data_IF_549426197868
#
_entry.id   IF_549426197868
#
_cell.length_a   1.000
_cell.length_b   1.000
_cell.length_c   1.000
_cell.angle_alpha   90.00
_cell.angle_beta   90.00
_cell.angle_gamma   90.00
#
_symmetry.space_group_name_H-M   'P 1'
#
loop_
_entity.id
_entity.type
_entity.pdbx_description
1 polymer ?
#
# COMPACT_ATOMS: atom_id res chain seq x y z
N UNK A 1 6.96 24.21 9.11
CA UNK A 1 8.44 24.00 9.46
C UNK A 1 7.94 22.82 11.42
N UNK A 2 8.46 21.39 10.81
CA UNK A 2 7.93 20.78 12.78
C UNK A 2 9.27 20.97 13.67
N UNK A 3 8.73 21.32 14.85
CA UNK A 3 9.80 21.20 16.02
C UNK A 3 9.44 19.78 16.51
N UNK A 4 10.47 19.14 17.18
CA UNK A 4 10.43 17.73 17.43
C UNK A 4 11.13 18.29 18.96
N UNK A 5 10.83 17.45 19.96
CA UNK A 5 11.01 17.92 21.15
C UNK A 5 11.86 16.27 21.42
N UNK A 6 13.49 16.68 21.59
CA UNK A 6 14.16 15.59 22.37
C UNK A 6 14.37 15.70 23.77
N UNK A 7 14.40 13.95 24.24
CA UNK A 7 14.58 13.95 25.93
C UNK A 7 15.34 13.10 26.37
N UNK A 8 16.11 12.85 27.20
CA UNK A 8 17.48 11.89 27.48
C UNK A 8 18.31 11.94 27.00
N UNK A 9 18.87 10.68 26.81
CA UNK A 9 19.99 10.31 26.41
C UNK A 9 20.01 10.43 24.87
N UNK A 10 19.22 10.90 24.15
CA UNK A 10 19.11 11.21 22.75
C UNK A 10 19.81 13.15 22.95
N UNK A 11 19.58 13.96 24.06
CA UNK A 11 19.84 14.86 24.21
C UNK A 11 21.74 15.09 24.33
N UNK A 12 22.04 13.84 25.17
CA UNK A 12 23.53 13.68 25.78
C UNK A 12 23.88 13.39 24.35
N UNK A 13 23.66 12.30 23.27
CA UNK A 13 24.51 11.85 22.28
C UNK A 13 24.40 13.40 21.57
N UNK A 14 23.53 14.03 21.01
CA UNK A 14 23.57 15.47 20.34
C UNK A 14 24.17 16.04 20.56
N UNK A 15 24.41 16.70 22.23
CA UNK A 15 25.21 18.04 22.76
C UNK A 15 26.58 16.75 22.14
N UNK A 16 27.20 15.68 22.44
CA UNK A 16 28.36 15.11 22.55
C UNK A 16 28.85 15.23 20.78
N UNK A 17 28.27 14.74 20.13
CA UNK A 17 28.50 14.60 18.12
C UNK A 17 28.61 15.73 18.06
N UNK A 18 27.85 17.17 18.37
CA UNK A 18 28.32 18.52 18.44
C UNK A 18 27.46 19.79 19.15
N UNK A 19 28.48 19.75 20.10
CA UNK A 19 28.83 20.78 21.05
C UNK A 19 28.54 22.09 20.94
N UNK A 20 28.66 22.48 20.05
CA UNK A 20 28.55 23.87 19.45
C UNK A 20 27.08 24.37 18.95
N UNK A 21 26.68 23.23 18.67
CA UNK A 21 25.20 23.62 18.01
C UNK A 21 24.33 23.66 18.98
N UNK A 22 24.20 22.69 19.86
CA UNK A 22 23.23 21.88 20.95
C UNK A 22 23.53 22.62 22.32
N UNK A 23 24.85 22.52 23.18
CA UNK A 23 24.61 22.31 24.20
C UNK A 23 24.49 24.13 25.17
N UNK A 24 24.31 25.10 24.14
CA UNK A 24 23.53 26.22 24.54
C UNK A 24 22.10 25.89 24.36
N UNK A 25 21.41 25.19 23.79
CA UNK A 25 19.91 25.20 23.89
C UNK A 25 19.73 23.80 24.59
N UNK A 26 20.18 23.20 25.35
CA UNK A 26 19.67 21.58 25.91
C UNK A 26 19.60 22.26 27.82
N UNK A 27 17.79 21.81 27.36
CA UNK A 27 17.59 22.94 28.54
C UNK A 27 17.36 21.48 30.07
N UNK A 28 17.00 21.28 31.29
CA UNK A 28 16.53 20.86 31.98
C UNK A 28 15.01 20.91 32.28
N UNK A 29 13.89 19.65 32.36
CA UNK A 29 12.50 19.50 32.79
C UNK A 29 12.54 19.57 34.56
N UNK A 30 11.40 19.83 34.71
CA UNK A 30 10.85 19.94 36.42
C UNK A 30 11.38 18.72 36.72
N UNK A 31 11.14 17.85 35.71
CA UNK A 31 11.69 16.40 36.57
C UNK A 31 13.28 15.92 36.85
N UNK A 32 13.91 17.16 36.31
CA UNK A 32 15.33 16.74 36.02
C UNK A 32 15.98 16.02 34.96
N UNK A 33 14.98 16.12 33.88
CA UNK A 33 15.27 15.24 32.51
C UNK A 33 15.69 16.52 31.73
N UNK A 34 17.00 15.92 30.92
CA UNK A 34 17.43 16.49 29.55
C UNK A 34 16.35 17.25 28.54
N UNK A 35 16.41 18.04 27.97
CA UNK A 35 15.27 18.41 26.85
C UNK A 35 16.13 19.10 25.79
N UNK A 36 15.85 19.24 24.52
CA UNK A 36 16.55 19.88 23.70
C UNK A 36 15.15 20.09 22.35
N UNK A 37 15.04 21.31 21.98
CA UNK A 37 13.83 21.46 20.71
C UNK A 37 14.63 21.92 19.84
N UNK A 38 14.36 20.62 18.87
CA UNK A 38 15.11 20.86 17.40
C UNK A 38 14.13 21.40 16.87
N UNK A 39 13.92 22.46 15.91
CA UNK A 39 13.85 22.76 14.13
C UNK A 39 13.98 21.60 13.11
N UNK A 40 13.11 20.77 12.68
CA UNK A 40 13.56 20.00 11.50
C UNK A 40 13.64 20.69 9.99
N UNK A 41 14.86 20.77 9.49
CA UNK A 41 14.92 21.38 8.40
C UNK A 41 13.85 20.16 6.82
N UNK A 42 13.87 19.69 6.97
CA UNK A 42 13.49 18.37 6.10
C UNK A 42 12.56 17.82 6.92
N UNK A 43 11.63 17.18 6.10
CA UNK A 43 10.07 16.47 6.51
C UNK A 43 10.88 15.15 7.05
N UNK A 44 10.20 14.81 8.61
CA UNK A 44 11.07 13.47 9.21
C UNK A 44 10.07 12.35 8.79
N UNK A 45 10.84 11.84 7.83
CA UNK A 45 9.99 10.47 7.74
C UNK A 45 9.27 9.47 8.36
N UNK A 46 8.05 8.93 7.89
CA UNK A 46 7.17 8.40 9.16
C UNK A 46 6.26 9.15 9.90
N UNK A 47 6.07 10.69 9.31
CA UNK A 47 5.31 11.63 9.58
C UNK A 47 4.19 11.81 8.79
N UNK A 48 3.04 11.95 9.30
CA UNK A 48 1.82 12.33 8.38
C UNK A 48 2.16 13.33 7.30
N UNK A 49 2.53 14.35 7.82
CA UNK A 49 3.36 15.78 7.18
C UNK A 49 4.01 15.19 5.82
N UNK A 50 5.19 14.62 6.08
CA UNK A 50 6.50 13.68 5.04
C UNK A 50 5.47 13.83 4.11
N UNK A 51 4.43 12.62 4.20
CA UNK A 51 4.30 12.17 2.66
C UNK A 51 3.26 13.02 1.97
N UNK A 52 2.43 14.28 2.82
CA UNK A 52 2.35 15.27 2.04
C UNK A 52 2.96 16.43 1.17
N UNK A 53 4.19 16.69 1.87
CA UNK A 53 5.45 16.95 1.38
C UNK A 53 5.41 16.49 0.21
N UNK A 54 5.92 15.63 0.57
CA UNK A 54 6.40 14.72 -0.93
C UNK A 54 5.64 14.83 -2.07
N UNK A 55 4.28 13.86 -1.62
CA UNK A 55 3.21 13.93 -3.12
C UNK A 55 3.06 15.60 -3.18
N UNK A 56 2.97 16.49 -2.74
CA UNK A 56 3.24 17.88 -3.32
C UNK A 56 4.31 18.52 -4.00
N UNK A 57 5.83 18.12 -3.73
CA UNK A 57 6.83 18.53 -4.29
C UNK A 57 6.97 17.30 -5.78
N UNK A 58 6.71 16.54 -5.51
CA UNK A 58 6.73 15.19 -6.79
C UNK A 58 5.29 15.42 -7.70
N UNK A 59 4.36 16.30 -7.75
CA UNK A 59 3.18 16.33 -8.25
C UNK A 59 4.01 17.81 -8.90
N UNK A 60 4.68 18.64 -8.01
CA UNK A 60 4.87 19.86 -8.79
C UNK A 60 5.67 19.81 -9.80
N UNK A 61 6.74 18.88 -9.90
CA UNK A 61 7.76 18.70 -10.33
C UNK A 61 8.05 17.86 -11.70
N UNK A 62 6.97 16.96 -11.57
CA UNK A 62 5.91 16.47 -12.37
C UNK A 62 5.49 17.34 -13.75
N UNK A 63 4.45 18.34 -13.27
CA UNK A 63 3.60 19.71 -13.98
C UNK A 63 4.93 20.14 -14.51
N UNK A 64 5.85 20.71 -13.49
CA UNK A 64 6.68 21.48 -14.20
C UNK A 64 7.63 21.18 -15.31
N UNK A 65 7.93 19.24 -15.51
CA UNK A 65 7.98 19.09 -16.85
C UNK A 65 7.01 18.53 -17.88
N UNK A 66 5.66 19.60 -17.72
CA UNK A 66 4.31 19.13 -18.45
C UNK A 66 3.61 17.82 -18.35
N UNK A 67 3.54 17.04 -16.98
CA UNK A 67 2.70 15.73 -17.01
C UNK A 67 1.65 16.56 -16.43
N UNK A 68 0.41 16.13 -16.60
CA UNK A 68 -1.36 16.48 -16.37
C UNK A 68 -1.40 15.24 -15.34
N UNK A 69 -2.09 15.52 -14.42
CA UNK A 69 -2.51 15.04 -13.28
C UNK A 69 -3.67 14.04 -13.75
N UNK A 70 -4.09 12.95 -13.58
CA UNK A 70 -5.30 12.07 -13.36
C UNK A 70 -6.50 12.79 -12.62
N UNK A 71 -7.63 13.67 -13.40
CA UNK A 71 -8.15 14.32 -12.37
C UNK A 71 -9.45 13.41 -11.19
N UNK A 72 -9.15 11.75 -11.83
CA UNK A 72 -10.00 11.24 -10.83
C UNK A 72 -9.03 9.93 -10.32
N UNK A 73 -7.79 9.85 -10.07
CA UNK A 73 -6.33 9.08 -9.60
C UNK A 73 -5.11 10.64 -9.33
N UNK A 74 -5.47 11.35 -8.49
CA UNK A 74 -4.13 12.30 -8.30
C UNK A 74 -2.89 11.84 -8.17
N UNK A 75 -2.40 10.52 -8.00
CA UNK A 75 -1.41 9.87 -8.01
C UNK A 75 -1.02 9.02 -8.98
N UNK A 76 -1.93 9.47 -10.66
CA UNK A 76 -1.37 9.07 -12.05
C UNK A 76 -1.64 10.61 -12.71
N UNK A 77 -0.24 10.23 -13.61
CA UNK A 77 0.70 11.42 -14.31
C UNK A 77 0.64 11.19 -15.27
N UNK A 78 -0.18 11.66 -16.80
CA UNK A 78 -0.01 11.20 -17.82
C UNK A 78 1.43 12.49 -18.99
N UNK A 79 2.04 12.22 -20.38
CA UNK A 79 1.91 13.07 -20.88
C UNK A 79 2.06 12.30 -22.32
N UNK A 80 2.07 13.43 -23.45
CA UNK A 80 2.32 13.03 -24.57
C UNK A 80 3.92 13.13 -25.28
N UNK A 81 4.62 12.18 -25.53
CA UNK A 81 5.97 12.21 -25.81
C UNK A 81 5.99 11.22 -27.29
N UNK A 82 6.57 12.17 -27.87
CA UNK A 82 6.91 11.56 -29.52
C UNK A 82 5.38 10.84 -29.91
N UNK A 83 4.31 11.14 -30.00
CA UNK A 83 2.63 10.89 -30.33
C UNK A 83 2.11 10.03 -29.40
N UNK A 84 3.06 9.13 -28.34
CA UNK A 84 2.78 8.35 -27.30
C UNK A 84 2.26 8.59 -25.91
N UNK A 85 1.58 7.68 -25.11
CA UNK A 85 1.67 8.63 -23.78
C UNK A 85 2.30 8.13 -22.95
N UNK A 86 3.24 8.98 -21.92
CA UNK A 86 3.67 8.13 -20.90
C UNK A 86 2.91 8.37 -19.89
N UNK A 87 2.83 7.43 -18.74
CA UNK A 87 1.79 7.24 -17.86
C UNK A 87 2.86 7.02 -16.45
N UNK A 88 2.71 7.88 -15.55
CA UNK A 88 3.54 7.39 -14.33
C UNK A 88 2.31 7.17 -13.46
N UNK A 89 2.04 6.09 -12.45
CA UNK A 89 1.75 5.52 -11.42
C UNK A 89 2.62 5.76 -9.92
N UNK A 90 2.22 6.54 -8.89
CA UNK A 90 2.90 6.40 -7.96
C UNK A 90 2.25 6.49 -6.74
N UNK A 91 3.09 5.90 -5.32
CA UNK A 91 2.63 5.95 -4.40
C UNK A 91 3.72 6.16 -3.31
N UNK A 92 3.86 7.34 -2.89
CA UNK A 92 5.11 7.47 -1.95
C UNK A 92 5.83 7.91 -2.83
N UNK A 93 6.90 6.88 -2.73
CA UNK A 93 8.44 6.40 -3.43
C UNK A 93 8.12 5.70 -4.28
N UNK A 94 7.13 4.38 -4.18
CA UNK A 94 7.19 3.85 -5.00
C UNK A 94 6.74 4.13 -6.45
N UNK A 95 7.19 3.97 -7.53
CA UNK A 95 6.99 4.69 -8.78
C UNK A 95 6.91 3.71 -9.74
N UNK A 96 5.76 3.73 -10.64
CA UNK A 96 5.59 2.13 -12.17
C UNK A 96 5.16 3.34 -13.15
N UNK A 97 6.27 3.26 -13.93
CA UNK A 97 6.53 3.79 -15.32
C UNK A 97 5.88 2.94 -16.69
N UNK A 98 5.32 3.47 -17.78
CA UNK A 98 5.43 2.61 -18.54
C UNK A 98 5.28 4.03 -20.07
N UNK A 99 5.44 3.46 -21.02
CA UNK A 99 5.75 4.04 -22.44
C UNK A 99 6.11 2.91 -23.61
N UNK A 100 6.08 3.41 -24.48
CA UNK A 100 6.26 2.76 -25.55
C UNK A 100 7.67 2.54 -26.26
N UNK A 101 8.40 3.42 -26.10
CA UNK A 101 9.90 3.74 -26.49
C UNK A 101 10.61 3.66 -25.56
N UNK A 102 11.93 2.37 -25.20
CA UNK A 102 12.72 2.46 -24.38
C UNK A 102 13.53 4.18 -23.95
N UNK A 103 14.17 4.08 -25.15
CA UNK A 103 14.49 5.76 -24.69
C UNK A 103 13.99 7.19 -24.03
N UNK A 104 12.91 6.72 -24.08
CA UNK A 104 12.13 8.00 -23.53
C UNK A 104 11.86 7.57 -22.41
N UNK A 105 12.04 6.08 -21.99
CA UNK A 105 12.24 5.50 -20.43
C UNK A 105 13.46 5.79 -19.66
N UNK A 106 14.49 5.83 -20.78
CA UNK A 106 15.48 5.91 -19.70
C UNK A 106 15.91 7.25 -19.77
N UNK A 107 15.06 8.37 -20.42
CA UNK A 107 15.50 9.85 -19.82
C UNK A 107 14.27 10.60 -18.60
N UNK A 108 13.86 9.52 -18.87
CA UNK A 108 12.58 9.68 -17.81
C UNK A 108 13.27 9.20 -16.44
N UNK A 109 13.63 7.86 -16.76
CA UNK A 109 14.47 7.31 -14.82
C UNK A 109 15.95 8.34 -14.76
N UNK A 110 16.31 8.83 -16.08
CA UNK A 110 17.96 9.80 -15.24
C UNK A 110 17.11 11.23 -14.81
N UNK A 111 16.42 11.42 -15.60
CA UNK A 111 15.71 12.92 -14.41
C UNK A 111 15.11 12.47 -13.09
N UNK A 112 14.84 11.46 -12.90
CA UNK A 112 13.78 11.45 -11.48
C UNK A 112 15.12 10.74 -10.78
N UNK A 113 15.95 10.64 -11.38
CA UNK A 113 17.79 9.82 -10.17
C UNK A 113 18.12 11.36 -10.36
N UNK A 114 18.54 13.03 -11.08
CA UNK A 114 18.79 13.73 -10.74
C UNK A 114 18.34 14.51 -10.14
N UNK A 115 16.66 14.44 -9.71
CA UNK A 115 15.61 14.96 -9.23
C UNK A 115 15.41 14.64 -7.66
N UNK A 116 15.75 13.02 -7.41
CA UNK A 116 15.63 12.45 -6.05
C UNK A 116 16.20 11.75 -5.61
N UNK A 117 17.81 11.29 -6.45
CA UNK A 117 18.42 10.32 -5.62
C UNK A 117 19.09 10.97 -4.80
N UNK A 118 19.67 10.66 -3.66
CA UNK A 118 20.76 11.16 -2.94
C UNK A 118 21.78 9.82 -2.52
N UNK A 119 22.71 9.83 -2.85
CA UNK A 119 23.70 8.49 -2.58
C UNK A 119 24.24 9.15 -1.27
N UNK A 120 24.54 8.93 -0.48
CA UNK A 120 25.01 8.73 1.50
C UNK A 120 26.41 8.04 0.90
N UNK A 121 26.93 8.53 2.00
CA UNK A 121 28.74 7.94 2.26
C UNK A 121 28.39 6.16 2.48
N UNK A 122 27.34 5.68 2.82
CA UNK A 122 27.29 4.30 3.03
C UNK A 122 26.35 3.50 2.00
N UNK A 123 26.38 3.98 1.03
CA UNK A 123 25.44 3.84 -0.54
C UNK A 123 24.26 3.94 -0.08
N UNK A 124 23.26 4.48 0.93
CA UNK A 124 22.14 4.08 0.89
C UNK A 124 21.46 5.54 0.04
N UNK A 125 20.24 5.46 -0.62
CA UNK A 125 19.59 6.73 -0.84
C UNK A 125 19.35 6.64 -2.68
N UNK A 126 20.58 5.32 -3.31
CA UNK A 126 19.78 5.09 -4.42
C UNK A 126 19.11 4.83 -4.78
N UNK A 127 18.27 5.05 -6.07
CA UNK A 127 16.94 5.14 -6.42
C UNK A 127 17.12 3.42 -7.32
N UNK A 128 16.29 2.02 -6.93
CA UNK A 128 16.02 1.21 -7.63
C UNK A 128 15.52 1.09 -8.92
N UNK A 129 16.09 0.35 -9.46
CA UNK A 129 15.03 0.10 -11.17
C UNK A 129 14.70 -0.74 -11.38
N UNK A 130 13.51 -1.51 -11.71
CA UNK A 130 12.99 -2.66 -11.99
C UNK A 130 13.15 -2.86 -13.60
N UNK A 131 13.56 -3.39 -14.25
CA UNK A 131 12.70 -3.26 -16.15
C UNK A 131 12.47 -5.36 -15.83
N UNK A 132 11.66 -4.79 -17.50
CA UNK A 132 11.35 -6.75 -17.46
C UNK A 132 9.93 -6.61 -17.70
N UNK A 133 9.24 -7.88 -17.62
CA UNK A 133 7.88 -8.07 -17.88
C UNK A 133 7.49 -8.60 -16.79
N UNK A 134 8.13 -8.39 -15.88
CA UNK A 134 7.66 -9.13 -14.46
C UNK A 134 8.12 -7.86 -13.33
N UNK A 135 7.28 -7.60 -12.89
CA UNK A 135 7.34 -6.48 -11.79
C UNK A 135 6.32 -6.77 -10.39
N UNK A 136 7.37 -6.02 -9.71
CA UNK A 136 6.46 -6.16 -8.10
C UNK A 136 6.09 -4.19 -8.15
N UNK A 137 4.83 -4.26 -7.42
CA UNK A 137 4.46 -3.05 -7.57
C UNK A 137 3.28 -2.77 -6.18
N UNK A 138 3.39 -2.25 -5.27
CA UNK A 138 2.87 -1.84 -3.87
C UNK A 138 1.99 -3.76 -3.46
N UNK A 139 2.98 -4.48 -3.67
CA UNK A 139 2.72 -5.75 -3.15
C UNK A 139 2.10 -6.70 -3.71
N UNK A 140 1.66 -6.56 -5.22
CA UNK A 140 1.24 -6.97 -6.27
C UNK A 140 2.46 -7.33 -7.31
N UNK A 141 2.30 -9.03 -7.82
CA UNK A 141 3.27 -9.19 -8.77
C UNK A 141 2.33 -8.94 -10.20
N UNK A 142 2.85 -7.71 -10.80
CA UNK A 142 2.53 -7.68 -12.46
C UNK A 142 3.23 -8.44 -13.50
N UNK A 143 2.78 -8.99 -14.29
CA UNK A 143 2.90 -9.99 -15.15
C UNK A 143 2.22 -10.05 -16.77
N UNK A 144 3.51 -9.26 -17.32
CA UNK A 144 2.97 -8.63 -19.11
C UNK A 144 3.97 -9.86 -19.69
N UNK A 145 4.40 -11.09 -19.43
CA UNK A 145 4.86 -12.09 -20.28
C UNK A 145 3.67 -12.13 -21.58
N UNK A 146 2.56 -12.34 -20.90
CA UNK A 146 1.68 -12.58 -22.71
C UNK A 146 1.04 -11.02 -22.74
N UNK A 147 1.53 -10.90 -24.17
CA UNK A 147 1.48 -9.63 -25.24
C UNK A 147 -0.42 -8.69 -25.04
N UNK A 148 -0.67 -7.97 -24.76
CA UNK A 148 -1.70 -7.19 -24.60
C UNK A 148 -2.64 -8.01 -22.71
N UNK A 149 -2.16 -8.76 -22.20
CA UNK A 149 -2.37 -8.47 -20.84
C UNK A 149 -1.33 -8.74 -20.09
N UNK A 150 -2.26 -8.28 -18.68
CA UNK A 150 -1.29 -8.46 -17.50
C UNK A 150 -1.86 -9.07 -16.50
N UNK A 151 -1.64 -10.09 -15.68
CA UNK A 151 -1.67 -11.12 -14.62
C UNK A 151 -0.76 -10.58 -13.53
N UNK A 152 -2.29 -10.09 -12.50
CA UNK A 152 -2.03 -9.90 -11.18
C UNK A 152 -1.91 -10.53 -10.27
N UNK A 153 -1.24 -10.80 -8.99
CA UNK A 153 -0.96 -11.95 -8.34
C UNK A 153 -0.98 -10.76 -6.80
N UNK A 154 -1.15 -11.90 -5.62
CA UNK A 154 -0.54 -11.32 -4.41
C UNK A 154 0.33 -12.36 -3.46
N UNK A 155 0.68 -13.94 -4.10
CA UNK A 155 0.76 -14.86 -3.48
C UNK A 155 1.55 -14.72 -2.26
N UNK A 156 2.66 -13.89 -1.93
CA UNK A 156 3.23 -14.04 -0.82
C UNK A 156 2.47 -13.33 0.36
N UNK A 157 1.27 -11.90 -0.34
CA UNK A 157 0.35 -11.54 0.87
C UNK A 157 -0.10 -12.51 0.98
N UNK A 158 -0.62 -13.21 0.49
CA UNK A 158 -1.94 -14.12 0.45
C UNK A 158 -1.09 -15.19 1.70
N UNK A 159 -0.30 -16.00 1.02
CA UNK A 159 0.01 -16.41 2.41
C UNK A 159 0.33 -15.96 3.76
N UNK A 160 0.95 -14.73 3.83
CA UNK A 160 0.98 -14.31 5.13
C UNK A 160 -0.20 -13.79 5.97
N UNK A 161 -1.12 -13.87 5.25
CA UNK A 161 -2.86 -13.71 5.69
C UNK A 161 -2.91 -15.01 6.05
N UNK A 162 -2.65 -16.18 5.85
CA UNK A 162 -2.98 -17.35 5.67
C UNK A 162 -2.23 -18.15 6.61
N UNK A 163 -0.84 -17.61 7.13
CA UNK A 163 -0.06 -18.43 7.98
C UNK A 163 -0.65 -17.16 9.22
N UNK A 164 -0.86 -15.91 9.66
CA UNK A 164 -1.65 -15.78 10.28
C UNK A 164 -2.91 -16.43 11.21
N UNK A 165 -3.99 -16.59 9.78
CA UNK A 165 -5.07 -16.88 10.30
C UNK A 165 -5.13 -18.82 10.93
N UNK A 166 -3.72 -19.50 10.23
CA UNK A 166 -3.61 -21.20 10.46
C UNK A 166 -3.29 -20.63 12.40
N UNK A 167 -2.52 -19.44 12.67
CA UNK A 167 -2.18 -19.52 14.15
C UNK A 167 -3.14 -19.24 15.02
N UNK A 168 -5.09 -18.90 14.22
CA UNK A 168 -5.72 -18.14 15.32
C UNK A 168 -6.50 -19.62 14.99
N UNK A 169 -6.55 -20.46 13.95
CA UNK A 169 -7.65 -21.61 13.41
C UNK A 169 -7.31 -22.40 12.81
N UNK A 170 -6.40 -23.39 13.21
CA UNK A 170 -5.41 -24.45 12.81
C UNK A 170 -6.35 -25.51 11.29
N UNK A 171 -5.81 -25.00 10.21
CA UNK A 171 -5.49 -26.14 9.12
C UNK A 171 -6.97 -26.61 8.59
N UNK A 172 -8.08 -25.57 8.27
CA UNK A 172 -8.90 -26.46 7.35
C UNK A 172 -8.37 -26.71 5.58
N UNK A 173 -8.82 -27.69 4.93
CA UNK A 173 -8.70 -28.04 3.15
C UNK A 173 -9.42 -26.50 2.52
N UNK A 174 -8.71 -26.16 1.52
CA UNK A 174 -8.89 -24.59 0.69
C UNK A 174 -10.16 -25.41 0.12
N UNK A 175 -11.06 -24.23 -0.48
CA UNK A 175 -12.08 -24.69 -1.22
C UNK A 175 -12.42 -23.75 -2.45
N UNK A 176 -12.38 -24.21 -3.72
CA UNK A 176 -13.17 -23.24 -4.92
C UNK A 176 -14.05 -22.96 -5.10
N UNK A 177 -15.13 -23.04 -4.35
CA UNK A 177 -16.81 -23.15 -4.82
C UNK A 177 -17.27 -21.61 -4.47
N UNK A 178 -16.92 -20.87 -3.07
CA UNK A 178 -17.22 -19.87 -3.27
C UNK A 178 -16.68 -18.48 -2.43
N UNK A 179 -16.36 -17.34 -2.53
CA UNK A 179 -15.58 -17.20 -1.66
C UNK A 179 -16.87 -16.46 -0.01
N UNK A 180 -17.79 -16.16 -0.45
CA UNK A 180 -19.52 -16.02 0.18
C UNK A 180 -20.12 -17.30 0.96
N UNK A 181 -20.48 -17.69 1.98
CA UNK A 181 -21.01 -18.75 2.39
C UNK A 181 -22.48 -17.90 1.97
N UNK A 182 -23.49 -18.93 1.97
CA UNK A 182 -25.02 -18.84 1.40
C UNK A 182 -25.28 -18.03 2.71
N UNK A 183 -24.84 -18.06 3.58
CA UNK A 183 -25.91 -17.09 4.83
C UNK A 183 -24.93 -16.09 5.11
N UNK A 184 -24.30 -15.11 4.40
CA UNK A 184 -23.18 -13.98 4.25
C UNK A 184 -24.34 -13.07 5.21
N UNK A 185 -25.11 -12.56 4.54
CA UNK A 185 -25.67 -11.58 5.34
C UNK A 185 -26.34 -11.57 6.16
N UNK A 186 -26.99 -13.27 6.43
CA UNK A 186 -27.75 -13.76 7.62
C UNK A 186 -26.92 -13.03 9.06
N UNK A 187 -27.64 -12.41 9.62
CA UNK A 187 -27.25 -11.61 10.97
C UNK A 187 -27.45 -12.02 12.53
N UNK A 188 -27.41 -12.72 12.93
CA UNK A 188 -27.76 -13.54 14.44
C UNK A 188 -27.72 -12.70 15.85
N UNK A 189 -28.66 -12.02 15.86
CA UNK A 189 -28.52 -10.83 17.10
C UNK A 189 -28.37 -11.44 18.11
N UNK A 190 -28.92 -12.50 18.92
CA UNK A 190 -28.16 -14.12 19.66
C UNK A 190 -26.88 -14.25 19.98
N UNK A 191 -26.29 -14.24 18.83
CA UNK A 191 -25.03 -14.81 18.56
C UNK A 191 -23.93 -14.26 19.68
N UNK A 192 -23.12 -15.05 20.44
CA UNK A 192 -22.21 -14.75 21.01
C UNK A 192 -21.19 -13.59 20.72
N UNK A 193 -20.97 -12.30 21.12
CA UNK A 193 -19.62 -11.78 20.64
C UNK A 193 -18.22 -12.73 21.07
N UNK A 194 -17.46 -12.32 20.16
CA UNK A 194 -15.74 -12.71 20.42
C UNK A 194 -15.28 -12.17 21.33
N UNK A 195 -14.47 -12.84 22.44
CA UNK A 195 -13.83 -12.44 23.04
C UNK A 195 -12.42 -11.56 22.64
N UNK A 196 -11.83 -10.96 23.88
CA UNK A 196 -11.50 -9.41 22.62
C UNK A 196 -10.22 -10.08 22.15
N UNK A 197 -9.28 -10.99 22.34
CA UNK A 197 -8.60 -11.18 21.61
C UNK A 197 -8.84 -12.20 20.22
N UNK A 198 -9.53 -12.65 20.04
CA UNK A 198 -10.29 -13.23 19.04
C UNK A 198 -10.95 -11.68 18.06
N UNK A 199 -11.67 -10.97 18.54
CA UNK A 199 -11.54 -10.00 18.06
C UNK A 199 -10.52 -8.74 17.62
N UNK A 200 -9.63 -8.56 17.70
CA UNK A 200 -8.76 -8.15 17.35
C UNK A 200 -7.86 -8.85 16.50
N UNK A 201 -8.26 -10.44 16.45
CA UNK A 201 -7.24 -11.43 15.20
C UNK A 201 -8.49 -11.04 13.81
N UNK A 202 -9.93 -11.00 14.32
CA UNK A 202 -10.92 -10.49 13.42
C UNK A 202 -10.52 -9.90 12.23
N UNK A 203 -10.63 -8.24 13.18
CA UNK A 203 -9.76 -7.01 12.82
C UNK A 203 -8.80 -7.04 11.89
N UNK A 204 -7.69 -7.79 12.48
CA UNK A 204 -6.36 -7.59 11.56
C UNK A 204 -6.13 -8.93 10.36
N UNK A 205 -7.27 -9.84 10.36
CA UNK A 205 -7.57 -10.69 9.18
C UNK A 205 -8.27 -9.62 8.33
N UNK A 206 -9.42 -9.22 8.66
CA UNK A 206 -10.06 -8.60 7.17
C UNK A 206 -9.48 -7.50 7.28
N UNK A 207 -8.67 -6.94 7.52
CA UNK A 207 -8.11 -5.82 7.62
C UNK A 207 -6.72 -6.37 6.15
N UNK A 208 -6.29 -6.85 6.24
CA UNK A 208 -5.47 -7.93 5.39
C UNK A 208 -5.87 -8.12 4.40
N UNK A 209 -7.39 -8.97 4.47
CA UNK A 209 -7.89 -9.69 3.44
C UNK A 209 -8.60 -8.42 2.49
N UNK A 210 -9.42 -7.48 3.05
CA UNK A 210 -9.48 -6.29 2.57
C UNK A 210 -8.43 -5.44 1.45
N UNK A 211 -6.93 -5.42 1.48
CA UNK A 211 -6.16 -4.81 0.85
C UNK A 211 -5.75 -5.74 -0.27
N UNK A 212 -5.61 -6.88 0.07
CA UNK A 212 -5.87 -8.49 -1.13
C UNK A 212 -6.67 -8.01 -1.92
N UNK A 213 -8.15 -7.94 -1.84
CA UNK A 213 -9.02 -8.17 -2.12
C UNK A 213 -9.41 -6.87 -3.52
N UNK A 214 -8.97 -5.73 -3.02
CA UNK A 214 -8.76 -4.64 -3.55
C UNK A 214 -8.09 -4.41 -4.92
N UNK A 215 -6.74 -4.98 -4.78
CA UNK A 215 -5.96 -5.38 -5.84
C UNK A 215 -5.78 -6.46 -6.89
N UNK A 216 -5.98 -7.85 -6.14
CA UNK A 216 -5.61 -8.79 -6.83
C UNK A 216 -6.67 -10.17 -6.78
N UNK A 217 -7.73 -10.05 -5.71
CA UNK A 217 -8.41 -11.17 -5.36
C UNK A 217 -9.97 -10.19 -5.02
N UNK A 218 -10.46 -9.64 -6.35
CA UNK A 218 -12.01 -9.38 -6.51
C UNK A 218 -12.71 -10.04 -6.25
N UNK A 219 -12.80 -11.17 -6.29
CA UNK A 219 -13.93 -12.05 -6.66
C UNK A 219 -14.35 -12.37 -4.78
N UNK A 220 -13.19 -12.33 -3.64
CA UNK A 220 -13.49 -11.90 -2.28
C UNK A 220 -14.04 -10.47 -1.75
N UNK A 221 -14.75 -9.89 -2.64
CA UNK A 221 -14.99 -8.54 -2.43
C UNK A 221 -15.93 -8.54 -1.45
N UNK A 222 -17.31 -9.34 -1.87
CA UNK A 222 -18.38 -9.30 -1.26
C UNK A 222 -18.84 -9.36 0.17
N UNK A 223 -17.63 -10.57 -0.02
CA UNK A 223 -17.60 -11.54 1.38
C UNK A 223 -16.97 -10.35 2.29
N UNK A 224 -15.73 -9.70 2.02
CA UNK A 224 -14.66 -9.08 2.87
C UNK A 224 -15.63 -7.18 3.52
N UNK A 225 -16.20 -6.88 2.14
CA UNK A 225 -17.04 -6.09 2.34
C UNK A 225 -18.39 -6.02 3.84
N UNK A 226 -19.06 -7.16 3.49
CA UNK A 226 -19.83 -7.65 4.65
C UNK A 226 -19.03 -7.52 5.87
N UNK A 227 -17.82 -8.25 6.01
CA UNK A 227 -17.40 -8.70 7.24
C UNK A 227 -16.51 -7.25 8.02
N UNK A 228 -16.23 -6.38 6.92
CA UNK A 228 -15.54 -4.69 7.45
C UNK A 228 -16.80 -4.15 8.09
N UNK A 229 -17.93 -4.42 8.06
CA UNK A 229 -19.21 -3.97 8.89
C UNK A 229 -19.51 -4.71 10.01
N UNK A 230 -18.97 -5.75 10.43
CA UNK A 230 -18.79 -5.96 11.37
C UNK A 230 -17.69 -6.31 12.58
N UNK A 231 -16.43 -5.19 11.88
CA UNK A 231 -15.19 -5.47 12.39
C UNK A 231 -15.80 -4.55 13.95
N UNK A 232 -16.82 -3.67 14.74
CA UNK A 232 -16.53 -3.17 15.45
C UNK A 232 -16.79 -3.78 17.02
N UNK A 233 -18.46 -5.16 17.01
CA UNK A 233 -18.73 -5.64 17.36
C UNK A 233 -18.29 -7.62 17.01
N UNK A 234 -17.67 -7.90 16.67
CA UNK A 234 -17.54 -9.10 15.74
C UNK A 234 -18.26 -10.29 16.94
N UNK A 235 -18.96 -11.38 16.20
CA UNK A 235 -19.76 -12.32 17.05
C UNK A 235 -19.14 -13.73 16.46
N UNK A 236 -19.19 -15.02 16.99
CA UNK A 236 -18.54 -16.43 16.60
C UNK A 236 -19.36 -16.77 14.92
N UNK A 237 -20.44 -16.00 14.63
CA UNK A 237 -21.21 -16.09 13.16
C UNK A 237 -20.39 -15.38 12.44
N UNK A 238 -19.46 -14.24 12.69
CA UNK A 238 -18.78 -13.76 11.60
C UNK A 238 -17.58 -14.16 11.69
N UNK A 239 -17.13 -14.92 12.95
CA UNK A 239 -16.02 -15.65 12.90
C UNK A 239 -15.74 -17.25 11.20
N UNK A 240 -16.87 -17.48 11.72
CA UNK A 240 -17.62 -18.75 10.84
C UNK A 240 -17.45 -18.48 9.54
N UNK A 241 -17.91 -17.17 9.38
CA UNK A 241 -17.34 -16.64 7.40
C UNK A 241 -16.56 -16.15 7.39
N UNK A 242 -15.86 -15.81 8.15
CA UNK A 242 -14.22 -15.81 8.36
C UNK A 242 -13.47 -16.56 7.69
N UNK A 243 -13.77 -17.63 8.57
CA UNK A 243 -13.14 -18.98 7.98
C UNK A 243 -13.77 -19.57 6.68
N UNK A 244 -15.07 -19.08 6.13
CA UNK A 244 -14.68 -19.96 5.21
C UNK A 244 -14.60 -19.19 3.83
N UNK A 245 -14.01 -17.58 4.09
CA UNK A 245 -13.37 -16.95 3.01
C UNK A 245 -11.90 -17.50 3.35
N UNK A 246 -11.57 -17.58 4.32
CA UNK A 246 -9.97 -18.22 4.30
C UNK A 246 -10.20 -19.29 3.79
N UNK A 247 -10.70 -20.37 3.83
CA UNK A 247 -10.82 -21.17 3.21
C UNK A 247 -10.78 -21.35 1.55
N UNK A 248 -11.43 -20.21 1.16
CA UNK A 248 -11.73 -20.04 -0.06
C UNK A 248 -10.34 -19.55 -0.77
N UNK A 249 -10.02 -18.31 -0.17
CA UNK A 249 -8.54 -17.93 -0.55
C UNK A 249 -7.48 -19.00 -0.60
N UNK A 250 -7.26 -20.10 0.81
CA UNK A 250 -6.56 -21.47 0.24
C UNK A 250 -6.76 -21.79 -0.94
N UNK A 251 -7.79 -22.02 -1.40
CA UNK A 251 -7.98 -22.67 -2.32
C UNK A 251 -7.65 -22.35 -3.70
N UNK A 252 -8.04 -20.69 -3.69
CA UNK A 252 -7.43 -20.16 -5.07
C UNK A 252 -6.32 -18.86 -4.86
N UNK A 253 -5.52 -19.78 -3.64
CA UNK A 253 -4.55 -18.38 -3.57
C UNK A 253 -3.56 -18.21 -4.86
N UNK A 254 -3.10 -18.99 -6.07
CA UNK A 254 -2.55 -18.99 -7.77
C UNK A 254 -3.60 -18.23 -8.15
N UNK A 255 -4.83 -17.75 -7.82
CA UNK A 255 -5.68 -17.55 -9.38
C UNK A 255 -5.47 -16.09 -9.08
N UNK A 256 -4.81 -15.70 -10.51
CA UNK A 256 -4.95 -14.25 -11.12
C UNK A 256 -5.73 -13.20 -11.32
N UNK A 257 -5.94 -12.26 -11.15
CA UNK A 257 -6.43 -11.35 -11.64
C UNK A 257 -6.05 -10.93 -13.04
N UNK A 258 -6.58 -11.10 -14.51
CA UNK A 258 -6.31 -11.03 -15.91
C UNK A 258 -6.59 -9.92 -16.19
N UNK A 259 -6.17 -8.70 -16.50
CA UNK A 259 -6.45 -7.53 -17.74
C UNK A 259 -5.99 -7.73 -18.68
N UNK A 260 -6.63 -7.82 -19.63
CA UNK A 260 -6.76 -8.00 -20.93
C UNK A 260 -7.20 -6.36 -22.00
N UNK A 261 -6.21 -6.79 -23.04
CA UNK A 261 -6.39 -5.21 -24.19
C UNK A 261 -6.93 -5.91 -25.10
N UNK A 262 -7.92 -5.74 -26.04
CA UNK A 262 -8.46 -6.62 -27.18
C UNK A 262 -8.11 -6.07 -28.35
N UNK A 263 -7.09 -4.62 -28.35
CA UNK A 263 -6.78 -3.71 -29.11
C UNK A 263 -7.97 -2.86 -29.96
N UNK A 264 -9.27 -2.92 -29.61
CA UNK A 264 -10.24 -1.95 -30.46
C UNK A 264 -10.31 -0.47 -29.94
N UNK A 265 -9.32 -0.15 -28.76
CA UNK A 265 -9.32 1.38 -28.42
C UNK A 265 -10.65 1.84 -27.93
N UNK A 266 -11.15 0.90 -27.18
CA UNK A 266 -12.61 1.02 -26.68
C UNK A 266 -12.68 0.31 -25.30
N UNK A 267 -13.03 1.32 -24.34
CA UNK A 267 -13.00 0.93 -22.83
C UNK A 267 -14.77 0.24 -23.30
N UNK A 268 -14.56 -0.71 -22.25
CA UNK A 268 -16.28 -1.17 -21.90
C UNK A 268 -16.92 -1.57 -20.58
N UNK A 269 -17.39 -1.03 -20.40
CA UNK A 269 -18.18 -1.28 -18.50
C UNK A 269 -19.64 -1.88 -18.90
N UNK A 270 -19.19 -3.18 -17.92
CA UNK A 270 -20.69 -3.63 -17.27
C UNK A 270 -20.70 -3.07 -16.04
N UNK A 271 -22.02 -2.35 -15.72
CA UNK A 271 -22.48 -1.56 -14.90
C UNK A 271 -23.96 -2.36 -14.30
N UNK A 272 -23.67 -2.79 -13.17
CA UNK A 272 -25.37 -3.02 -12.23
C UNK A 272 -25.39 -1.81 -11.27
N UNK A 273 -26.56 -2.08 -11.17
CA UNK A 273 -27.59 -1.00 -9.52
C UNK A 273 -28.33 -1.87 -9.06
N UNK A 274 -28.12 -1.97 -7.86
CA UNK A 274 -28.99 -2.35 -6.69
C UNK A 274 -29.51 -1.39 -5.88
N UNK A 275 -30.80 -1.49 -6.00
CA UNK A 275 -31.43 -0.89 -4.99
C UNK A 275 -31.41 -1.44 -3.31
N UNK A 276 -31.14 -0.38 -2.35
CA UNK A 276 -30.90 -0.30 -1.29
C UNK A 276 -32.38 -0.36 -0.68
#
# INVERSE_FOLDING_TARGET
>A
MAIIKLRGVLVDILVEMAPDFYKSYATTDKKGVKQLLVQCQNALYGTMVASLLYYRKFTKSLTEIGFDLNPYDPCVANKMIEGKQMTICFHVDDCKLSHRTPKVMDKMIKWLRQEYESIFKDGSGEMTVSRGKVHTYLGMTLDYTVRGQVKITMIGYVDEILTAFDKADPKGRGTKTSAAPENLFKIDEDCEKLPPNKAVEFHNLVAKTLSATKRATPDTYTAIAFLTTRERTPQKDDWTKLVHLMKYLRGTRTLPLILSANGSGILKWWVDASFA
#
